data_IF_545441671306
#
_entry.id   IF_545441671306
#
_cell.length_a   1.000
_cell.length_b   1.000
_cell.length_c   1.000
_cell.angle_alpha   90.00
_cell.angle_beta   90.00
_cell.angle_gamma   90.00
#
_symmetry.space_group_name_H-M   'P 1'
#
loop_
_entity.id
_entity.type
_entity.pdbx_description
1 polymer ?
#
# COMPACT_ATOMS: atom_id res chain seq x y z
N UNK A 1 18.08 -33.50 47.55
CA UNK A 1 19.01 -32.80 46.80
C UNK A 1 19.87 -33.83 45.76
N UNK A 2 19.01 -34.44 44.81
CA UNK A 2 19.69 -35.22 43.67
C UNK A 2 19.05 -35.48 42.43
N UNK A 3 18.19 -34.35 42.04
CA UNK A 3 17.43 -34.23 40.99
C UNK A 3 17.21 -33.35 39.61
N UNK A 4 18.38 -32.22 39.97
CA UNK A 4 18.50 -31.67 39.13
C UNK A 4 19.93 -31.15 38.05
N UNK A 5 20.88 -31.79 38.60
CA UNK A 5 21.66 -32.08 37.79
C UNK A 5 22.16 -32.97 36.88
N UNK A 6 21.13 -33.73 36.30
CA UNK A 6 21.18 -34.75 35.35
C UNK A 6 20.70 -33.92 33.82
N UNK A 7 19.72 -32.93 34.34
CA UNK A 7 19.06 -32.15 32.38
C UNK A 7 20.30 -31.48 32.43
N UNK A 8 21.36 -30.70 32.85
CA UNK A 8 22.38 -30.25 32.32
C UNK A 8 23.46 -30.97 31.91
N UNK A 9 23.54 -31.91 31.68
CA UNK A 9 24.38 -33.04 31.18
C UNK A 9 24.55 -33.52 29.49
N UNK A 10 22.55 -33.37 29.21
CA UNK A 10 22.01 -34.19 28.39
C UNK A 10 22.33 -32.95 27.11
N UNK A 11 22.11 -31.34 27.53
CA UNK A 11 22.03 -30.41 26.68
C UNK A 11 23.19 -30.23 26.17
N UNK A 12 24.66 -30.25 26.57
CA UNK A 12 25.39 -30.04 26.09
C UNK A 12 26.00 -31.01 24.92
N UNK A 13 25.64 -32.51 25.01
CA UNK A 13 25.91 -33.35 24.61
C UNK A 13 25.05 -33.41 22.90
N UNK A 14 24.00 -32.82 22.96
CA UNK A 14 23.45 -32.19 21.45
C UNK A 14 23.98 -31.60 21.07
N UNK A 15 24.65 -30.36 21.90
CA UNK A 15 25.24 -29.33 20.83
C UNK A 15 26.89 -29.57 20.26
N UNK A 16 27.65 -30.59 21.01
CA UNK A 16 28.80 -30.53 19.82
C UNK A 16 28.82 -31.71 18.89
N UNK A 17 27.44 -32.31 18.87
CA UNK A 17 27.03 -33.06 17.27
C UNK A 17 26.94 -32.79 15.99
N UNK A 18 26.08 -31.63 16.37
CA UNK A 18 25.73 -30.78 15.13
C UNK A 18 26.88 -29.82 14.36
N UNK A 19 27.74 -29.51 15.66
CA UNK A 19 28.87 -28.29 14.99
C UNK A 19 30.08 -28.98 14.34
N UNK A 20 30.22 -30.77 15.09
CA UNK A 20 31.13 -31.53 13.74
C UNK A 20 30.92 -31.86 12.58
N UNK A 21 29.63 -32.20 13.01
CA UNK A 21 28.77 -33.06 11.51
C UNK A 21 28.54 -31.55 10.42
N UNK A 22 28.89 -30.05 10.15
CA UNK A 22 28.36 -29.24 9.53
C UNK A 22 30.23 -28.80 9.27
N UNK A 23 30.77 -28.84 10.00
CA UNK A 23 32.05 -28.12 9.61
C UNK A 23 32.81 -29.47 8.92
N UNK A 24 32.65 -30.93 9.15
CA UNK A 24 32.58 -32.37 8.36
C UNK A 24 32.17 -32.41 6.56
N UNK A 25 31.08 -31.76 6.31
CA UNK A 25 30.57 -31.32 5.10
C UNK A 25 30.91 -30.24 4.54
N UNK A 26 30.94 -29.63 4.97
CA UNK A 26 32.21 -28.16 4.36
C UNK A 26 33.49 -28.39 3.81
N UNK A 27 34.09 -29.43 3.94
CA UNK A 27 35.19 -30.06 3.73
C UNK A 27 35.32 -31.02 2.83
N UNK A 28 34.06 -31.93 2.48
CA UNK A 28 34.61 -32.65 1.08
C UNK A 28 34.17 -32.24 -0.49
N UNK A 29 33.79 -30.95 -0.40
CA UNK A 29 33.86 -30.44 -1.82
C UNK A 29 34.51 -29.18 -2.13
N UNK A 30 35.75 -29.77 -1.91
CA UNK A 30 37.17 -28.76 -2.99
C UNK A 30 38.09 -29.60 -2.37
N UNK A 31 38.16 -30.28 -3.44
CA UNK A 31 39.56 -31.07 -4.58
C UNK A 31 38.92 -31.79 -5.68
N UNK A 32 39.23 -31.97 -6.80
CA UNK A 32 40.18 -31.34 -8.04
C UNK A 32 39.53 -31.57 -8.67
N UNK A 33 39.53 -30.65 -9.75
CA UNK A 33 39.93 -30.21 -11.10
C UNK A 33 40.19 -31.48 -11.96
N UNK A 34 40.01 -31.52 -13.38
CA UNK A 34 39.81 -32.58 -14.13
C UNK A 34 39.12 -33.02 -15.32
N UNK A 35 39.02 -32.37 -16.42
CA UNK A 35 39.14 -33.23 -18.01
C UNK A 35 37.89 -33.55 -18.37
N UNK A 36 36.91 -33.16 -19.28
CA UNK A 36 36.05 -33.86 -20.52
C UNK A 36 35.28 -34.41 -20.51
N UNK A 37 33.60 -34.46 -20.70
CA UNK A 37 33.13 -34.37 -22.05
C UNK A 37 31.52 -34.40 -22.28
N UNK A 38 31.16 -33.69 -23.16
CA UNK A 38 29.66 -34.08 -23.83
C UNK A 38 28.82 -33.04 -23.61
N UNK A 39 28.26 -31.92 -23.79
CA UNK A 39 27.22 -31.33 -24.37
C UNK A 39 25.67 -32.02 -23.52
N UNK A 40 24.95 -31.89 -23.19
CA UNK A 40 23.34 -31.21 -23.20
C UNK A 40 22.99 -29.72 -22.83
N UNK A 41 22.63 -29.24 -23.75
CA UNK A 41 21.45 -27.75 -23.88
C UNK A 41 20.77 -27.63 -22.69
N UNK A 42 20.64 -26.57 -21.37
CA UNK A 42 19.71 -26.29 -21.31
C UNK A 42 19.45 -25.08 -20.41
N UNK A 43 18.64 -24.07 -20.98
CA UNK A 43 18.79 -22.91 -21.06
C UNK A 43 18.74 -22.12 -19.18
N UNK A 44 19.45 -21.27 -19.10
CA UNK A 44 19.58 -20.93 -17.54
C UNK A 44 18.62 -19.51 -18.02
N UNK A 45 17.30 -19.68 -17.31
CA UNK A 45 16.84 -17.72 -17.23
C UNK A 45 16.99 -17.75 -16.03
N UNK A 46 17.90 -16.63 -15.93
CA UNK A 46 18.03 -15.91 -14.98
C UNK A 46 17.05 -14.74 -14.51
N UNK A 47 16.22 -15.18 -13.75
CA UNK A 47 15.28 -13.99 -13.06
C UNK A 47 16.06 -12.91 -12.72
N UNK A 48 15.91 -11.92 -13.79
CA UNK A 48 16.82 -10.70 -13.21
C UNK A 48 15.39 -9.56 -12.97
N UNK A 49 15.65 -9.63 -11.34
CA UNK A 49 14.46 -8.52 -10.11
C UNK A 49 15.34 -7.24 -10.36
N UNK A 50 15.32 -6.48 -11.23
CA UNK A 50 15.66 -5.24 -11.24
C UNK A 50 14.61 -4.04 -11.86
N UNK A 51 13.68 -4.10 -10.68
CA UNK A 51 12.56 -2.77 -11.18
C UNK A 51 13.67 -1.88 -10.67
N UNK A 52 14.14 -1.17 -11.68
CA UNK A 52 14.60 0.08 -11.41
C UNK A 52 13.03 0.95 -12.37
N UNK A 53 12.01 1.61 -11.39
CA UNK A 53 11.03 1.90 -11.50
C UNK A 53 10.85 3.61 -12.23
N UNK A 54 12.19 3.68 -12.79
CA UNK A 54 12.45 4.74 -13.91
C UNK A 54 11.41 4.94 -15.16
N UNK A 55 10.61 3.62 -15.27
CA UNK A 55 10.02 3.78 -16.53
C UNK A 55 9.18 4.76 -15.94
N UNK A 56 8.93 6.11 -17.03
CA UNK A 56 7.94 6.96 -17.46
C UNK A 56 6.04 6.34 -17.31
N UNK A 57 5.71 6.96 -16.27
CA UNK A 57 4.01 6.77 -16.21
C UNK A 57 3.49 5.34 -15.00
N UNK A 58 3.77 4.50 -15.01
CA UNK A 58 2.80 3.63 -14.37
C UNK A 58 2.12 3.92 -12.80
N UNK A 59 2.69 4.87 -12.27
CA UNK A 59 1.58 5.81 -11.61
C UNK A 59 0.84 5.84 -11.13
N UNK A 60 -0.46 6.27 -10.61
CA UNK A 60 -1.88 6.80 -10.37
C UNK A 60 -2.03 7.18 -8.81
N UNK A 61 -2.16 8.29 -8.89
CA UNK A 61 -2.74 8.69 -7.62
C UNK A 61 -4.04 9.23 -7.27
N UNK A 62 -4.99 8.19 -7.56
CA UNK A 62 -6.67 9.00 -7.29
C UNK A 62 -6.83 9.09 -5.84
N UNK A 63 -7.71 10.14 -5.39
CA UNK A 63 -8.08 10.65 -4.25
C UNK A 63 -8.83 11.61 -4.10
N UNK A 64 -9.76 11.60 -2.97
CA UNK A 64 -11.12 12.29 -2.61
C UNK A 64 -10.40 13.49 -1.68
N UNK A 65 -10.12 14.94 -1.55
CA UNK A 65 -10.24 15.66 -0.51
C UNK A 65 -11.01 17.11 -0.35
N UNK A 66 -11.40 17.98 0.61
CA UNK A 66 -11.90 18.79 1.23
C UNK A 66 -11.43 19.54 2.15
N UNK A 67 -11.49 20.90 1.56
CA UNK A 67 -10.99 21.93 1.91
C UNK A 67 -11.96 22.72 3.27
N UNK A 68 -13.23 22.43 2.79
CA UNK A 68 -14.18 23.49 3.62
C UNK A 68 -15.03 21.79 4.41
N UNK A 69 -15.87 21.85 5.65
CA UNK A 69 -16.63 21.09 6.34
C UNK A 69 -15.58 20.27 7.10
N UNK A 70 -14.26 20.50 7.62
CA UNK A 70 -13.53 19.89 8.26
C UNK A 70 -13.57 20.48 9.70
N UNK A 71 -13.40 19.53 10.36
CA UNK A 71 -13.19 19.52 11.76
C UNK A 71 -12.42 20.70 12.86
N UNK A 72 -11.30 21.22 11.80
CA UNK A 72 -10.27 22.39 12.55
C UNK A 72 -11.16 23.50 11.57
N UNK A 73 -12.08 23.22 10.65
CA UNK A 73 -12.17 24.52 9.99
C UNK A 73 -11.85 24.45 8.24
N UNK A 74 -12.00 25.63 7.93
CA UNK A 74 -11.57 25.18 6.56
C UNK A 74 -10.12 25.73 6.22
N UNK A 75 -9.39 24.62 5.11
CA UNK A 75 -8.18 25.02 4.69
C UNK A 75 -7.83 25.42 3.20
N UNK A 76 -6.77 25.46 2.93
CA UNK A 76 -6.47 26.39 1.76
C UNK A 76 -6.05 25.14 0.98
N UNK A 77 -5.24 23.81 1.09
CA UNK A 77 -5.32 22.62 0.76
C UNK A 77 -5.88 21.58 1.52
N UNK A 78 -6.67 20.79 1.09
CA UNK A 78 -7.01 19.49 1.78
C UNK A 78 -5.88 18.80 2.18
N UNK A 79 -6.42 17.78 3.22
CA UNK A 79 -5.01 17.39 4.39
C UNK A 79 -4.80 16.05 3.11
N UNK A 80 -6.11 15.20 2.31
CA UNK A 80 -5.48 14.24 1.57
C UNK A 80 -5.17 15.04 0.21
N UNK A 81 -4.81 15.69 -0.16
CA UNK A 81 -4.71 16.27 -1.52
C UNK A 81 -2.98 16.33 -1.01
N UNK A 82 -2.73 17.31 0.24
CA UNK A 82 -0.91 17.24 0.40
C UNK A 82 -0.33 16.24 0.46
N UNK A 83 -1.01 15.23 1.29
CA UNK A 83 -0.57 13.47 0.92
C UNK A 83 -0.48 13.00 -0.66
N UNK A 84 -1.57 13.12 -1.19
CA UNK A 84 -1.34 13.06 -2.57
C UNK A 84 -0.01 13.81 -3.65
N UNK A 85 -0.14 14.91 -3.15
CA UNK A 85 1.22 15.60 -3.35
C UNK A 85 2.29 15.37 -3.56
N UNK A 86 2.55 14.55 -2.19
CA UNK A 86 4.10 14.56 -1.79
C UNK A 86 4.21 13.28 -2.58
N UNK A 87 3.39 11.99 -2.74
CA UNK A 87 3.04 11.29 -3.46
C UNK A 87 3.28 11.27 -4.84
N UNK A 88 3.06 12.41 -5.29
CA UNK A 88 3.26 12.62 -7.05
C UNK A 88 4.72 13.20 -6.85
N UNK A 89 5.31 14.08 -5.68
CA UNK A 89 6.38 14.79 -5.88
C UNK A 89 7.73 13.05 -6.14
N UNK A 90 7.24 12.58 -4.55
CA UNK A 90 8.28 11.19 -4.92
C UNK A 90 8.62 10.49 -6.29
N UNK A 91 6.99 9.99 -6.72
CA UNK A 91 7.13 9.15 -7.95
C UNK A 91 6.95 9.62 -9.56
N UNK A 92 6.50 10.61 -9.68
CA UNK A 92 6.31 11.74 -10.84
C UNK A 92 4.99 11.00 -11.05
N UNK A 93 4.26 10.59 -9.74
CA UNK A 93 2.71 10.09 -10.91
C UNK A 93 1.90 11.31 -11.76
N UNK A 94 0.83 10.18 -12.03
CA UNK A 94 -0.16 11.22 -12.84
C UNK A 94 -1.20 11.35 -11.34
N UNK A 95 -1.95 12.73 -11.27
CA UNK A 95 -3.00 12.69 -10.22
C UNK A 95 -4.58 12.99 -11.02
N UNK A 96 -5.64 12.40 -10.08
CA UNK A 96 -6.29 12.44 -10.18
C UNK A 96 -7.49 13.08 -9.50
N UNK A 97 -8.14 13.99 -9.16
CA UNK A 97 -8.80 14.47 -7.97
C UNK A 97 -10.12 14.03 -8.49
N UNK A 98 -11.11 13.54 -7.12
CA UNK A 98 -12.43 13.67 -7.26
C UNK A 98 -13.08 14.12 -6.82
N UNK A 99 -13.98 15.03 -7.55
CA UNK A 99 -14.66 15.82 -7.30
C UNK A 99 -16.35 15.47 -7.57
N UNK A 100 -17.27 15.64 -6.89
CA UNK A 100 -18.57 15.32 -6.80
C UNK A 100 -19.47 16.18 -7.67
N UNK A 101 -19.96 15.73 -7.92
CA UNK A 101 -21.32 16.66 -9.39
C UNK A 101 -21.75 17.31 -8.35
N UNK A 102 -22.59 17.04 -7.22
CA UNK A 102 -23.13 17.76 -6.18
C UNK A 102 -22.55 17.94 -5.17
N UNK A 103 -21.70 19.35 -4.68
CA UNK A 103 -20.88 19.75 -3.59
C UNK A 103 -21.12 19.10 -2.54
N UNK A 104 -20.21 18.61 -1.42
CA UNK A 104 -20.80 18.63 -0.36
C UNK A 104 -21.12 19.46 0.59
N UNK A 105 -21.68 19.93 1.94
CA UNK A 105 -22.34 21.09 2.64
C UNK A 105 -20.97 21.09 3.30
N UNK A 106 -20.73 23.05 3.37
CA UNK A 106 -19.92 23.20 3.92
C UNK A 106 -19.44 23.62 5.29
N UNK A 107 -20.31 23.32 5.96
CA UNK A 107 -20.67 23.39 6.86
C UNK A 107 -20.32 21.39 7.91
N UNK A 108 -20.04 21.31 9.02
CA UNK A 108 -19.29 20.43 9.25
C UNK A 108 -20.45 19.32 9.60
N UNK A 109 -20.60 19.62 10.42
CA UNK A 109 -22.53 18.63 11.04
C UNK A 109 -22.85 17.83 9.75
N UNK A 110 -23.53 19.33 9.05
CA UNK A 110 -24.33 18.72 7.73
C UNK A 110 -23.62 17.75 6.57
N UNK A 111 -22.27 18.18 6.51
CA UNK A 111 -21.22 16.91 6.38
C UNK A 111 -21.46 16.13 6.74
N UNK A 112 -21.16 15.75 8.17
CA UNK A 112 -21.23 14.48 8.57
C UNK A 112 -22.31 13.46 8.43
N UNK A 113 -23.37 14.02 8.34
CA UNK A 113 -25.16 13.44 8.31
C UNK A 113 -25.31 13.48 7.28
N UNK A 114 -25.00 13.59 5.81
CA UNK A 114 -24.61 13.61 4.45
C UNK A 114 -23.87 12.05 4.26
N UNK A 115 -22.98 12.35 4.90
CA UNK A 115 -22.30 11.41 4.71
C UNK A 115 -22.31 9.83 5.62
N UNK A 116 -22.76 9.96 6.84
CA UNK A 116 -23.54 8.93 7.11
C UNK A 116 -24.89 8.50 6.67
N UNK A 117 -25.99 9.39 6.06
CA UNK A 117 -27.06 8.72 4.79
C UNK A 117 -26.63 8.22 3.48
N UNK A 118 -25.32 8.53 3.26
CA UNK A 118 -25.03 8.23 2.09
C UNK A 118 -24.38 6.61 2.27
N UNK A 119 -23.60 6.42 3.16
CA UNK A 119 -23.69 5.09 3.83
C UNK A 119 -24.24 3.76 4.75
N UNK A 120 -25.19 4.64 5.19
CA UNK A 120 -26.45 3.92 5.33
C UNK A 120 -27.43 3.40 3.91
N UNK A 121 -27.37 4.08 3.39
CA UNK A 121 -27.83 4.26 2.06
C UNK A 121 -27.00 3.21 0.90
N UNK A 122 -25.87 2.96 1.28
CA UNK A 122 -25.04 2.00 0.31
C UNK A 122 -25.07 2.77 -1.02
N UNK A 123 -25.14 4.12 -0.69
CA UNK A 123 -24.77 5.27 -1.99
C UNK A 123 -23.83 5.25 -2.90
N UNK A 124 -23.97 5.52 -4.33
CA UNK A 124 -22.82 6.27 -4.75
C UNK A 124 -23.15 7.77 -5.87
N UNK A 125 -22.49 9.25 -4.92
CA UNK A 125 -22.52 9.84 -5.14
C UNK A 125 -22.22 10.29 -6.73
N UNK A 126 -22.37 11.04 -8.04
CA UNK A 126 -21.98 10.79 -9.26
C UNK A 126 -20.81 11.85 -8.89
N UNK A 127 -19.77 11.48 -9.82
CA UNK A 127 -18.44 12.33 -9.89
C UNK A 127 -18.84 13.09 -11.20
N UNK A 128 -17.59 14.17 -10.96
CA UNK A 128 -18.25 15.07 -11.95
C UNK A 128 -17.09 15.26 -13.18
N UNK A 129 -17.75 15.43 -14.45
CA UNK A 129 -16.54 14.85 -15.08
C UNK A 129 -16.40 13.15 -15.62
N UNK A 130 -15.35 13.23 -16.36
CA UNK A 130 -14.81 11.59 -17.29
C UNK A 130 -13.92 11.37 -15.88
N UNK A 131 -14.18 10.11 -15.82
CA UNK A 131 -13.01 9.40 -15.11
C UNK A 131 -12.05 8.78 -15.73
N UNK A 132 -10.29 8.66 -14.83
CA UNK A 132 -9.17 8.70 -15.85
C UNK A 132 -9.41 7.54 -16.20
N UNK A 133 -8.55 7.16 -17.44
CA UNK A 133 -8.47 5.86 -17.88
C UNK A 133 -7.31 5.14 -16.54
N UNK A 134 -7.75 4.24 -16.26
CA UNK A 134 -6.47 3.23 -15.53
C UNK A 134 -5.87 1.99 -16.34
N UNK A 135 -6.50 1.75 -17.35
CA UNK A 135 -5.77 0.65 -17.93
C UNK A 135 -4.22 1.03 -17.69
N UNK A 136 -3.32 2.10 -18.14
CA UNK A 136 -2.16 2.31 -18.49
C UNK A 136 -1.38 1.92 -17.17
N UNK A 137 -1.49 1.99 -16.13
CA UNK A 137 -0.83 2.08 -15.39
C UNK A 137 -0.84 0.53 -14.37
N UNK A 138 0.03 0.78 -13.61
CA UNK A 138 0.65 -0.60 -12.53
C UNK A 138 -0.37 -0.50 -10.94
N UNK A 139 0.10 1.08 -10.49
CA UNK A 139 -0.10 1.07 -9.07
C UNK A 139 -0.92 2.52 -8.82
N UNK A 140 -1.83 1.93 -8.62
CA UNK A 140 -3.09 3.15 -8.16
C UNK A 140 -3.42 2.86 -6.81
N UNK A 141 -3.00 4.68 -6.23
CA UNK A 141 -3.02 4.75 -5.29
C UNK A 141 -3.99 5.54 -4.66
N UNK A 142 -5.22 5.25 -4.37
CA UNK A 142 -6.43 5.50 -3.66
C UNK A 142 -6.55 5.94 -2.68
N UNK A 143 -6.89 7.37 -2.47
CA UNK A 143 -6.84 8.66 -1.06
C UNK A 143 -7.87 8.77 -1.03
N UNK A 144 -8.24 8.94 0.36
CA UNK A 144 -9.53 10.13 1.25
C UNK A 144 -9.08 10.00 2.92
N UNK A 145 -10.02 11.35 3.20
CA UNK A 145 -10.40 11.26 4.63
C UNK A 145 -11.05 10.37 4.89
N UNK A 146 -10.92 9.85 5.66
CA UNK A 146 -11.71 8.43 6.63
C UNK A 146 -12.90 9.35 7.37
N UNK A 147 -14.22 8.60 6.55
CA UNK A 147 -15.43 9.28 6.76
C UNK A 147 -16.64 8.03 7.60
N UNK A 148 -16.98 8.01 9.16
CA UNK A 148 -17.50 6.64 9.39
C UNK A 148 -16.82 5.21 9.18
N UNK A 149 -15.61 5.16 9.20
CA UNK A 149 -14.70 4.45 9.45
C UNK A 149 -13.88 3.93 7.94
N UNK A 150 -14.67 3.88 6.97
CA UNK A 150 -14.32 3.51 5.89
C UNK A 150 -14.03 4.51 4.73
N UNK A 151 -13.86 4.59 3.33
CA UNK A 151 -14.10 5.47 2.08
C UNK A 151 -15.27 6.38 2.15
N UNK A 152 -15.02 7.42 1.94
CA UNK A 152 -16.54 7.95 1.36
C UNK A 152 -16.92 7.36 0.23
N UNK A 153 -18.34 7.45 0.34
CA UNK A 153 -19.05 6.63 -0.61
C UNK A 153 -18.92 7.33 -2.01
N UNK A 154 -18.13 8.26 -2.65
CA UNK A 154 -17.88 8.79 -3.65
C UNK A 154 -16.79 8.17 -3.87
N UNK A 155 -16.07 8.01 -3.25
CA UNK A 155 -14.39 7.06 -3.61
C UNK A 155 -15.02 5.17 -3.70
N UNK A 156 -16.05 5.05 -3.49
CA UNK A 156 -17.28 3.91 -3.96
C UNK A 156 -17.69 3.66 -4.95
N UNK A 157 -17.71 5.20 -5.56
CA UNK A 157 -18.05 5.24 -6.77
C UNK A 157 -17.13 5.08 -8.02
N UNK A 158 -15.90 5.18 -7.58
CA UNK A 158 -15.03 5.39 -7.92
C UNK A 158 -14.85 3.98 -8.48
N UNK A 159 -14.29 3.14 -7.28
CA UNK A 159 -14.22 1.84 -7.30
C UNK A 159 -14.74 0.55 -7.72
N UNK A 160 -16.40 1.18 -8.07
CA UNK A 160 -17.50 0.56 -8.31
C UNK A 160 -17.54 0.40 -9.93
N UNK A 161 -17.11 1.59 -10.66
CA UNK A 161 -17.18 2.21 -12.07
C UNK A 161 -15.64 1.11 -12.70
N UNK A 162 -14.63 1.84 -12.06
CA UNK A 162 -13.11 0.69 -12.18
C UNK A 162 -13.26 -0.81 -11.59
N UNK A 163 -14.16 -1.48 -11.86
CA UNK A 163 -13.94 -2.38 -10.64
C UNK A 163 -13.61 -3.68 -11.48
N UNK A 164 -13.52 -3.58 -13.14
CA UNK A 164 -12.91 -4.78 -13.39
C UNK A 164 -11.37 -4.01 -14.10
N UNK A 165 -10.54 -2.91 -14.33
CA UNK A 165 -9.48 -2.78 -14.64
C UNK A 165 -8.61 -2.39 -13.40
N UNK A 166 -9.39 -2.47 -12.14
CA UNK A 166 -8.77 -2.39 -10.71
C UNK A 166 -7.66 -3.69 -10.68
N UNK A 167 -8.47 -5.37 -10.86
CA UNK A 167 -8.35 -6.17 -10.72
C UNK A 167 -6.96 -7.05 -10.82
N UNK A 168 -6.14 -6.34 -11.73
CA UNK A 168 -4.77 -6.90 -12.18
C UNK A 168 -4.22 -6.04 -11.13
N UNK A 169 -4.63 -4.93 -10.73
CA UNK A 169 -2.94 -3.99 -10.27
C UNK A 169 -3.01 -3.73 -8.85
N UNK A 170 -1.71 -2.76 -8.78
CA UNK A 170 -0.83 -2.69 -7.44
C UNK A 170 -1.97 -1.50 -6.33
N UNK A 171 -2.93 -2.08 -6.10
CA UNK A 171 -3.72 -0.58 -5.22
C UNK A 171 -3.15 -0.15 -3.95
N UNK A 172 -2.67 0.65 -3.15
CA UNK A 172 -2.31 1.36 -2.26
C UNK A 172 -3.32 2.17 -1.50
N UNK A 173 -3.87 2.40 -0.44
CA UNK A 173 -4.85 3.00 0.23
C UNK A 173 -3.75 3.70 0.73
N UNK A 174 -4.39 5.09 1.03
CA UNK A 174 -3.87 6.34 1.78
C UNK A 174 -5.04 6.43 2.39
N UNK A 175 -5.22 7.32 3.72
CA UNK A 175 -5.95 7.99 4.36
C UNK A 175 -4.92 9.16 5.62
N UNK A 176 -6.40 10.36 5.04
CA UNK A 176 -5.75 11.60 5.86
C UNK A 176 -7.44 11.19 7.36
N UNK A 177 -7.09 11.27 9.02
CA UNK A 177 -8.12 10.37 10.28
C UNK A 177 -7.74 11.22 11.29
N UNK A 178 -8.96 11.83 11.49
CA UNK A 178 -9.02 11.85 13.19
C UNK A 178 -8.76 10.84 14.78
N UNK A 179 -8.51 9.72 14.15
CA UNK A 179 -8.07 8.69 15.17
C UNK A 179 -8.40 7.46 14.43
N UNK A 180 -9.22 7.49 13.25
CA UNK A 180 -9.34 5.97 12.37
C UNK A 180 -7.91 5.08 12.43
N UNK A 181 -7.10 6.02 11.67
CA UNK A 181 -6.12 5.23 10.59
C UNK A 181 -6.44 4.46 9.53
N UNK A 182 -5.79 3.70 9.02
CA UNK A 182 -6.82 3.50 7.31
C UNK A 182 -8.11 3.37 7.87
N UNK A 183 -8.70 3.29 8.59
CA UNK A 183 -10.13 2.61 8.97
C UNK A 183 -10.22 1.07 8.47
N UNK A 184 -11.44 0.79 7.67
CA UNK A 184 -11.66 -0.22 6.71
C UNK A 184 -11.17 -0.45 5.26
N UNK A 185 -9.99 0.68 4.64
CA UNK A 185 -10.27 1.17 3.36
C UNK A 185 -9.15 -0.33 2.90
N UNK A 186 -8.22 -0.67 3.55
CA UNK A 186 -7.43 -1.64 3.11
C UNK A 186 -7.96 -2.61 3.04
N UNK A 187 -9.08 -3.36 3.88
CA UNK A 187 -9.70 -4.74 3.79
C UNK A 187 -10.98 -4.67 2.59
N UNK A 188 -11.43 -2.98 2.50
CA UNK A 188 -12.18 -3.11 1.42
C UNK A 188 -11.91 -3.50 0.16
N UNK A 189 -10.48 -2.71 -0.21
CA UNK A 189 -9.41 -3.14 -1.31
C UNK A 189 -9.18 -4.43 -1.55
N UNK A 190 -9.09 -5.15 -0.65
CA UNK A 190 -8.55 -6.32 -0.59
C UNK A 190 -9.61 -7.88 -0.87
N UNK A 191 -10.85 -7.63 -0.42
CA UNK A 191 -11.88 -7.70 -0.43
C UNK A 191 -12.77 -7.63 -1.89
N UNK A 192 -12.66 -6.66 -2.58
CA UNK A 192 -13.30 -6.21 -3.00
C UNK A 192 -12.45 -6.46 -4.83
N UNK A 193 -11.01 -6.82 -4.35
CA UNK A 193 -10.16 -6.88 -5.68
C UNK A 193 -9.34 -8.04 -5.26
N UNK A 194 -10.03 -9.31 -5.50
CA UNK A 194 -9.12 -10.46 -4.86
C UNK A 194 -8.39 -11.05 -5.96
N UNK A 195 -8.21 -10.40 -7.25
CA UNK A 195 -7.12 -10.97 -8.14
C UNK A 195 -5.78 -9.36 -7.96
N UNK A 196 -6.10 -8.33 -7.38
CA UNK A 196 -5.11 -7.09 -6.94
C UNK A 196 -4.15 -7.46 -6.36
N UNK A 197 -2.99 -7.28 -6.36
CA UNK A 197 -1.78 -6.70 -4.79
C UNK A 197 -2.20 -5.72 -4.52
N UNK A 198 -2.38 -5.79 -2.82
CA UNK A 198 -2.76 -4.74 -2.36
C UNK A 198 -1.55 -4.91 -1.40
N UNK A 199 -0.57 -3.47 -0.95
CA UNK A 199 0.17 -3.02 -0.72
C UNK A 199 -0.17 -2.17 0.74
N UNK A 200 0.65 -2.50 1.38
CA UNK A 200 0.60 -1.78 2.94
C UNK A 200 0.32 -0.33 3.06
N UNK A 201 -0.68 0.16 3.35
CA UNK A 201 -1.23 1.77 2.87
C UNK A 201 -0.86 2.53 4.06
N UNK A 202 -0.85 3.82 3.91
CA UNK A 202 -0.43 5.10 4.64
C UNK A 202 -1.71 5.77 5.57
N UNK A 203 -1.48 5.68 6.48
CA UNK A 203 -2.14 7.20 7.26
C UNK A 203 -1.63 7.98 8.02
N UNK A 204 -2.24 9.09 8.04
CA UNK A 204 -1.87 10.67 8.66
C UNK A 204 -2.60 11.17 9.47
N UNK A 205 -2.80 11.44 10.63
CA UNK A 205 -3.68 12.64 11.16
C UNK A 205 -3.87 13.80 10.55
N UNK A 206 -4.95 14.19 10.38
CA UNK A 206 -5.31 15.60 9.49
C UNK A 206 -4.72 16.85 9.87
N UNK A 207 -4.06 16.90 10.98
CA UNK A 207 -3.11 18.32 11.79
C UNK A 207 -1.99 17.97 11.43
N UNK A 208 -1.00 16.75 11.01
CA UNK A 208 -0.13 16.32 10.99
C UNK A 208 -0.18 16.48 8.87
N UNK A 209 -0.91 16.53 8.56
CA UNK A 209 -0.52 16.00 7.02
C UNK A 209 -0.16 17.02 6.23
N UNK A 210 0.73 18.08 6.68
CA UNK A 210 1.14 19.56 6.31
C UNK A 210 2.96 18.62 6.51
N UNK A 211 2.94 18.22 7.93
CA UNK A 211 4.59 17.74 7.66
C UNK A 211 4.76 16.62 7.59
N UNK A 212 4.20 15.35 6.65
CA UNK A 212 4.47 14.04 6.42
C UNK A 212 4.84 13.75 5.21
N UNK A 213 5.81 14.92 4.85
CA UNK A 213 6.70 14.26 3.61
C UNK A 213 7.63 13.33 3.87
N UNK A 214 8.35 13.34 4.82
CA UNK A 214 9.28 12.57 5.45
C UNK A 214 8.84 11.22 5.57
N UNK A 215 7.74 11.03 6.45
CA UNK A 215 6.88 9.44 6.57
C UNK A 215 6.62 9.33 5.14
N UNK A 216 5.75 10.02 4.32
CA UNK A 216 5.02 9.46 2.91
C UNK A 216 6.71 8.62 2.35
N UNK A 217 7.55 9.48 1.96
CA UNK A 217 9.12 8.90 1.54
C UNK A 217 9.18 7.70 1.95
N UNK A 218 9.55 7.78 3.26
CA UNK A 218 10.27 6.28 3.97
C UNK A 218 9.15 5.31 3.76
N UNK A 219 7.68 5.60 3.76
CA UNK A 219 6.77 4.57 3.65
C UNK A 219 7.07 4.14 1.98
N UNK A 220 6.73 4.89 0.81
CA UNK A 220 7.27 4.83 0.02
C UNK A 220 8.47 3.66 -0.39
N UNK A 221 9.45 3.77 0.30
CA UNK A 221 10.60 3.31 0.10
C UNK A 221 10.59 1.78 0.52
N UNK A 222 9.52 1.58 1.86
CA UNK A 222 9.10 0.44 2.30
C UNK A 222 8.62 -0.72 1.94
N UNK A 223 7.55 0.00 0.82
CA UNK A 223 6.64 -0.43 0.40
C UNK A 223 6.98 -1.42 -1.30
N UNK A 224 8.27 -0.47 -1.52
CA UNK A 224 9.22 -0.79 -2.69
C UNK A 224 8.74 -0.27 -4.16
N UNK A 225 7.97 0.90 -3.17
CA UNK A 225 7.53 2.05 -4.68
C UNK A 225 8.84 2.74 -5.31
N UNK A 226 9.50 3.08 -4.22
CA UNK A 226 10.94 4.30 -4.55
C UNK A 226 12.01 3.84 -4.75
N UNK A 227 12.66 3.90 -4.60
CA UNK A 227 14.52 3.85 -4.68
C UNK A 227 15.32 4.69 -3.65
#
# INVERSE_FOLDING_TARGET
MKKRLMIFVAVIAVAVVAVGGWLFYRRSQTTNAGSNADSVTTASTSLQTDSDLSGDHDVLVVYFSRTEGVWNGPLEIGNTARVANFIQEATNADTYEIIPEEDYPTDYEETTERAQEEQDEDARPAIKGDLPDVTGYEYIFIGAPVWWGEYPMIVRTFLDVEANDLQDKTLIPFTTHEGSGLGNTQSQLESQFPNATVLDGFSVRGSNAADAQDDVTDWLEDIGVTN
#
